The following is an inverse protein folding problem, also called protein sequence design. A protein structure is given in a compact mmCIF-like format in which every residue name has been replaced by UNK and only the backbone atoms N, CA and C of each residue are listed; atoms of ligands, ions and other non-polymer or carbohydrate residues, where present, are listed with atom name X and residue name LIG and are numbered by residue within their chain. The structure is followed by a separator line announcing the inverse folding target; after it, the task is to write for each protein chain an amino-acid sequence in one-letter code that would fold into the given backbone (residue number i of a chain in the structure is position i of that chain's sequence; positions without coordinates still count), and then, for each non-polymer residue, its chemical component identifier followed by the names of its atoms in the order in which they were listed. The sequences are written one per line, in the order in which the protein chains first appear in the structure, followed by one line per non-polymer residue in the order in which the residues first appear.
data_IF_683698997175
#
_entry.id   IF_683698997175
#
_cell.length_a   1.000
_cell.length_b   1.000
_cell.length_c   1.000
_cell.angle_alpha   90.00
_cell.angle_beta   90.00
_cell.angle_gamma   90.00
#
_symmetry.space_group_name_H-M   'P 1'
#
loop_
_entity.id
_entity.type
_entity.pdbx_description
1 polymer ?
#
# COMPACT_ATOMS: atom_id res chain seq x y z
N UNK A 1 -83.02 17.34 -28.61
CA UNK A 1 -83.84 16.44 -27.57
C UNK A 1 -82.40 15.70 -26.94
N UNK A 2 -83.17 15.50 -25.75
CA UNK A 2 -82.22 15.24 -24.21
C UNK A 2 -81.98 13.65 -24.62
N UNK A 3 -80.62 13.67 -23.99
CA UNK A 3 -80.43 12.05 -23.41
C UNK A 3 -79.53 12.18 -22.80
N UNK A 4 -78.84 12.02 -21.09
CA UNK A 4 -78.08 11.65 -20.13
C UNK A 4 -77.86 10.52 -19.95
N UNK A 5 -76.51 9.91 -19.50
CA UNK A 5 -75.91 9.12 -18.99
C UNK A 5 -75.03 9.60 -18.32
N UNK A 6 -75.16 9.40 -16.85
CA UNK A 6 -74.75 8.72 -16.03
C UNK A 6 -73.48 8.23 -15.37
N UNK A 7 -72.83 8.31 -14.56
CA UNK A 7 -71.81 8.08 -13.95
C UNK A 7 -71.08 6.87 -13.89
N UNK A 8 -69.95 7.39 -13.85
CA UNK A 8 -68.90 6.47 -12.29
C UNK A 8 -67.53 7.28 -11.96
N UNK A 9 -67.13 7.85 -10.62
CA UNK A 9 -65.98 8.01 -10.57
C UNK A 9 -65.36 6.75 -10.41
N UNK A 10 -63.94 6.77 -10.67
CA UNK A 10 -63.29 5.61 -10.29
C UNK A 10 -62.22 6.30 -9.07
N UNK A 11 -62.58 4.99 -8.46
CA UNK A 11 -61.62 4.66 -6.73
C UNK A 11 -60.05 4.23 -7.56
N UNK A 12 -59.64 5.83 -7.35
CA UNK A 12 -57.76 5.67 -7.74
C UNK A 12 -57.50 4.50 -5.93
N UNK A 13 -57.60 3.25 -5.80
CA UNK A 13 -56.57 2.55 -4.84
C UNK A 13 -55.43 2.47 -5.04
N UNK A 14 -54.94 3.81 -3.77
CA UNK A 14 -53.29 3.98 -3.99
C UNK A 14 -52.85 2.66 -3.12
N UNK A 15 -52.23 1.71 -3.51
CA UNK A 15 -51.07 0.73 -3.37
C UNK A 15 -50.39 1.20 -1.76
N UNK A 16 -50.53 1.40 -0.67
CA UNK A 16 -49.62 1.81 0.30
C UNK A 16 -48.77 0.64 0.36
N UNK A 17 -47.31 1.35 -0.56
CA UNK A 17 -46.35 -0.08 -0.19
C UNK A 17 -45.48 0.51 1.26
N UNK A 18 -45.99 -0.53 1.79
CA UNK A 18 -45.36 -1.00 3.17
C UNK A 18 -43.70 -1.43 2.55
N UNK A 19 -43.31 -0.49 2.46
CA UNK A 19 -41.72 -0.67 2.17
C UNK A 19 -41.16 -0.68 3.90
N UNK A 20 -40.83 -2.32 4.16
CA UNK A 20 -39.83 -2.30 5.45
C UNK A 20 -39.17 -1.56 5.30
N UNK A 21 -38.21 -0.77 6.32
CA UNK A 21 -37.51 -0.08 6.37
C UNK A 21 -36.74 -0.62 7.29
N UNK A 22 -35.59 -1.83 6.63
CA UNK A 22 -34.85 -2.12 7.22
C UNK A 22 -33.68 -0.88 7.52
N UNK A 23 -33.90 -0.60 8.41
CA UNK A 23 -32.90 0.45 9.60
C UNK A 23 -31.80 -0.52 9.27
N UNK A 24 -30.62 -0.26 8.24
CA UNK A 24 -29.47 -0.33 8.00
C UNK A 24 -28.99 0.68 9.06
N UNK A 25 -28.62 0.40 10.59
CA UNK A 25 -27.53 1.29 11.21
C UNK A 25 -26.77 1.86 10.19
N UNK A 26 -26.51 2.99 9.52
CA UNK A 26 -25.55 3.88 8.98
C UNK A 26 -24.63 3.83 10.26
N UNK A 27 -23.73 2.78 9.76
CA UNK A 27 -22.06 3.51 10.31
C UNK A 27 -22.13 4.77 9.83
N UNK A 28 -22.09 5.48 11.51
CA UNK A 28 -21.36 6.60 11.23
C UNK A 28 -20.20 6.55 10.96
N UNK A 29 -20.34 7.99 9.38
CA UNK A 29 -18.71 7.58 8.39
C UNK A 29 -17.50 9.01 9.42
N UNK A 30 -17.18 7.62 9.93
CA UNK A 30 -16.08 8.44 10.26
C UNK A 30 -15.37 9.49 9.22
N UNK A 31 -15.20 10.51 9.49
CA UNK A 31 -14.52 11.27 8.71
C UNK A 31 -13.51 10.87 7.97
N UNK A 32 -12.88 10.15 7.46
CA UNK A 32 -11.22 9.74 7.48
C UNK A 32 -10.37 10.30 7.12
N UNK A 33 -9.13 10.40 7.80
CA UNK A 33 -7.97 11.02 8.50
C UNK A 33 -7.59 11.74 7.54
N UNK A 34 -6.64 12.88 7.67
CA UNK A 34 -5.21 13.09 6.45
C UNK A 34 -4.26 12.58 7.51
N UNK A 35 -3.03 12.59 6.59
CA UNK A 35 -1.31 12.21 7.15
C UNK A 35 -1.41 13.25 8.00
N UNK A 36 -1.96 14.90 8.17
CA UNK A 36 -1.37 15.40 9.12
C UNK A 36 -2.25 15.49 10.50
N UNK A 37 -3.40 14.49 10.63
CA UNK A 37 -3.64 14.28 11.39
C UNK A 37 -3.80 13.03 12.01
N UNK A 38 -2.91 12.22 12.05
CA UNK A 38 -2.16 10.94 12.18
C UNK A 38 -0.73 11.11 12.44
N UNK A 39 -0.30 11.04 13.97
CA UNK A 39 -1.06 9.75 14.98
C UNK A 39 -1.97 10.94 16.54
N UNK A 40 -2.85 10.49 16.08
CA UNK A 40 -3.77 11.53 17.61
C UNK A 40 -3.82 10.36 18.39
N UNK A 41 -4.93 11.06 19.71
CA UNK A 41 -5.07 10.27 21.21
C UNK A 41 -5.79 9.10 20.92
N UNK A 42 -6.51 9.02 19.88
CA UNK A 42 -7.15 7.72 19.75
C UNK A 42 -6.42 6.78 18.66
N UNK A 43 -5.65 7.29 17.91
CA UNK A 43 -4.52 6.06 17.51
C UNK A 43 -4.45 4.79 17.26
N UNK A 44 -4.55 3.85 17.33
CA UNK A 44 -3.88 2.60 17.16
C UNK A 44 -2.60 2.29 16.72
N UNK A 45 -1.52 0.98 17.66
CA UNK A 45 -0.61 0.55 17.09
C UNK A 45 -0.35 -0.31 16.73
N UNK A 46 -0.43 -1.11 15.35
CA UNK A 46 -0.19 -2.78 15.45
C UNK A 46 1.43 -3.15 14.73
N UNK A 47 2.01 -3.81 15.70
CA UNK A 47 3.28 -4.36 15.24
C UNK A 47 3.57 -5.08 14.57
N UNK A 48 3.72 -5.17 13.39
CA UNK A 48 4.25 -6.52 12.21
C UNK A 48 5.77 -6.46 12.95
N UNK A 49 5.52 -7.76 13.39
CA UNK A 49 7.28 -8.39 13.46
C UNK A 49 7.43 -9.20 12.55
N UNK A 50 8.82 -8.84 12.05
CA UNK A 50 9.68 -9.79 10.71
C UNK A 50 10.52 -10.59 11.67
N UNK A 51 11.50 -11.61 11.32
CA UNK A 51 11.82 -12.56 11.87
C UNK A 51 13.01 -13.18 11.16
N UNK A 52 14.52 -13.01 11.39
CA UNK A 52 15.38 -13.23 10.08
C UNK A 52 15.61 -14.68 10.04
N UNK A 53 15.32 -15.74 9.09
CA UNK A 53 15.45 -17.13 8.81
C UNK A 53 16.62 -17.36 8.18
N UNK A 54 17.46 -18.25 8.12
CA UNK A 54 18.52 -18.67 7.04
C UNK A 54 18.44 -19.11 6.04
N UNK A 55 19.12 -18.60 4.99
CA UNK A 55 19.37 -18.76 3.17
C UNK A 55 18.27 -17.84 2.61
N UNK A 56 17.67 -17.01 3.06
CA UNK A 56 16.64 -16.45 2.60
C UNK A 56 17.47 -14.89 1.53
N UNK A 57 18.81 -15.01 0.91
CA UNK A 57 19.65 -13.82 0.88
C UNK A 57 20.01 -14.09 -1.13
N UNK A 58 19.61 -15.15 -1.44
CA UNK A 58 20.06 -15.03 -3.00
C UNK A 58 19.24 -14.19 -3.98
N UNK A 59 18.08 -14.17 -3.65
CA UNK A 59 17.17 -13.45 -4.40
C UNK A 59 17.53 -11.98 -4.23
N UNK A 60 18.15 -10.87 -2.99
CA UNK A 60 18.02 -9.51 -3.08
C UNK A 60 20.00 -9.60 -3.49
N UNK A 61 20.77 -10.58 -3.33
CA UNK A 61 22.28 -10.63 -3.88
C UNK A 61 22.12 -10.38 -5.35
N UNK A 62 21.40 -11.62 -6.08
CA UNK A 62 21.01 -11.63 -7.62
C UNK A 62 20.48 -10.26 -8.14
N UNK A 63 19.14 -9.85 -7.39
CA UNK A 63 19.43 -8.43 -7.67
C UNK A 63 20.33 -7.05 -7.60
N UNK A 64 21.13 -6.92 -6.64
CA UNK A 64 22.46 -6.70 -6.59
C UNK A 64 23.19 -6.29 -8.00
N UNK A 65 23.30 -7.87 -8.07
CA UNK A 65 24.49 -7.62 -9.17
C UNK A 65 23.86 -6.97 -10.13
N UNK A 66 22.22 -7.73 -10.44
CA UNK A 66 21.30 -6.82 -11.67
C UNK A 66 21.67 -5.26 -11.81
N UNK A 67 21.63 -4.86 -10.59
CA UNK A 67 21.54 -3.29 -10.26
C UNK A 67 22.68 -2.85 -10.62
N UNK A 68 24.09 -3.62 -10.95
CA UNK A 68 25.40 -3.40 -10.69
C UNK A 68 25.96 -3.52 -11.91
N UNK A 69 24.92 -4.32 -13.06
CA UNK A 69 25.40 -4.53 -14.34
C UNK A 69 24.79 -3.43 -15.02
N UNK A 70 23.15 -3.28 -14.69
CA UNK A 70 22.54 -1.78 -14.76
C UNK A 70 23.33 -0.33 -14.77
N UNK A 71 24.67 -0.34 -13.82
CA UNK A 71 25.28 0.93 -13.43
C UNK A 71 24.60 1.82 -12.28
N UNK A 72 24.44 0.59 -11.19
CA UNK A 72 23.99 1.25 -9.84
C UNK A 72 25.12 0.59 -9.13
N UNK A 73 25.31 1.76 -8.05
CA UNK A 73 25.93 1.05 -6.89
C UNK A 73 24.75 0.20 -5.83
N UNK A 74 24.59 -0.64 -5.07
CA UNK A 74 24.18 -1.09 -4.39
C UNK A 74 25.08 -1.43 -3.00
N UNK A 75 24.15 -0.84 -1.86
CA UNK A 75 24.77 -0.99 -0.94
C UNK A 75 24.10 -1.48 0.45
N UNK A 76 24.23 -2.18 1.04
CA UNK A 76 23.22 -2.40 2.26
C UNK A 76 23.47 -1.31 3.54
N UNK A 77 22.36 -0.89 4.43
CA UNK A 77 22.27 0.60 5.58
C UNK A 77 21.60 0.19 6.35
N UNK A 78 22.09 0.92 7.58
CA UNK A 78 21.58 0.50 8.55
C UNK A 78 20.06 0.66 8.93
N UNK A 79 19.62 -0.02 9.11
CA UNK A 79 18.15 -0.27 9.08
C UNK A 79 16.95 0.70 9.93
N UNK A 80 16.53 1.61 9.11
CA UNK A 80 15.63 2.47 9.70
C UNK A 80 14.40 2.53 10.24
N UNK A 81 14.05 2.34 11.17
CA UNK A 81 12.44 2.16 12.03
C UNK A 81 11.47 2.77 10.59
N UNK A 82 10.34 1.81 10.20
CA UNK A 82 9.49 2.04 9.03
C UNK A 82 7.51 1.59 9.73
N UNK A 83 7.20 2.71 9.44
CA UNK A 83 5.74 2.51 9.88
C UNK A 83 4.82 3.02 8.56
N UNK A 84 4.04 2.59 8.36
CA UNK A 84 3.02 2.58 7.43
C UNK A 84 1.12 3.16 8.05
N UNK A 85 1.20 4.49 7.59
CA UNK A 85 -0.44 5.13 8.35
C UNK A 85 -1.48 4.24 7.73
N UNK A 86 -2.39 4.18 8.26
CA UNK A 86 -4.09 3.62 7.85
C UNK A 86 -5.08 4.63 8.13
N UNK A 87 -4.82 5.47 7.48
CA UNK A 87 -6.33 6.42 7.94
C UNK A 87 -7.81 6.31 7.72
N UNK A 88 -7.97 5.43 7.05
CA UNK A 88 -9.55 5.30 7.43
C UNK A 88 -9.49 3.62 8.19
N UNK A 89 -8.52 3.55 9.11
CA UNK A 89 -8.51 3.03 10.01
C UNK A 89 -8.02 3.51 11.47
N UNK A 90 -7.56 4.68 11.23
CA UNK A 90 -6.65 5.30 12.49
C UNK A 90 -5.69 4.19 13.52
N UNK A 91 -4.86 3.82 12.23
CA UNK A 91 -3.95 2.73 12.89
C UNK A 91 -2.68 3.19 12.28
N UNK A 92 -1.30 2.57 13.05
CA UNK A 92 -0.32 3.02 12.54
C UNK A 92 0.39 1.50 12.64
N UNK A 93 0.99 0.85 11.48
CA UNK A 93 1.77 -0.49 11.14
C UNK A 93 2.77 -0.14 11.31
N UNK A 94 3.22 -0.30 12.20
CA UNK A 94 5.20 -0.42 13.49
C UNK A 94 5.46 -1.39 12.54
N UNK A 95 7.18 -1.49 11.67
CA UNK A 95 7.61 -2.61 11.74
C UNK A 95 8.68 -3.22 12.37
N UNK A 96 8.64 -3.82 13.17
CA UNK A 96 9.84 -4.11 14.14
C UNK A 96 10.25 -5.85 14.01
N UNK A 97 11.60 -6.07 14.96
CA UNK A 97 12.31 -7.37 14.42
C UNK A 97 13.56 -7.36 13.96
N UNK A 98 13.56 -8.44 13.90
CA UNK A 98 15.31 -9.30 13.02
C UNK A 98 15.38 -8.78 12.37
N UNK A 99 14.16 -9.17 11.39
CA UNK A 99 13.79 -9.69 9.81
C UNK A 99 13.84 -8.69 9.21
N UNK A 100 14.61 -7.75 9.25
CA UNK A 100 14.78 -6.34 8.53
C UNK A 100 16.00 -6.06 7.65
N UNK A 101 16.32 -5.63 6.50
CA UNK A 101 17.26 -5.71 5.69
C UNK A 101 16.93 -4.23 4.69
N UNK A 102 17.65 -3.06 5.26
CA UNK A 102 17.97 -1.75 4.00
C UNK A 102 18.82 -1.89 3.04
N UNK A 103 18.61 -1.60 1.81
CA UNK A 103 19.60 -1.48 1.24
C UNK A 103 19.35 0.06 0.17
N UNK A 104 20.76 -0.01 -0.46
CA UNK A 104 20.16 1.63 -1.12
C UNK A 104 21.38 1.41 -2.79
N UNK A 105 20.27 1.85 -3.47
CA UNK A 105 20.51 1.69 -5.03
C UNK A 105 20.86 3.22 -5.43
N UNK A 106 21.92 3.38 -6.03
CA UNK A 106 22.08 4.70 -6.82
C UNK A 106 23.32 4.53 -7.88
N UNK A 107 22.27 5.21 -9.22
CA UNK A 107 22.95 5.27 -10.61
C UNK A 107 24.26 6.04 -10.68
N UNK A 108 25.66 5.43 -11.66
CA UNK A 108 26.14 6.02 -11.68
C UNK A 108 26.35 6.89 -12.76
N UNK A 109 24.86 6.93 -13.35
CA UNK A 109 24.59 8.01 -14.74
C UNK A 109 23.32 8.76 -14.07
N UNK A 110 23.40 10.02 -14.73
CA UNK A 110 22.12 11.10 -14.57
C UNK A 110 20.72 10.44 -15.48
N UNK A 111 19.66 10.26 -14.74
CA UNK A 111 18.14 10.65 -15.72
C UNK A 111 18.74 11.07 -16.80
N UNK A 112 17.83 10.87 -17.89
CA UNK A 112 17.78 11.02 -19.24
C UNK A 112 17.09 12.17 -19.50
N UNK A 113 18.17 13.15 -20.05
CA UNK A 113 17.74 14.61 -20.17
C UNK A 113 18.20 15.38 -18.87
N UNK A 114 18.69 14.64 -18.11
CA UNK A 114 19.31 15.55 -16.42
C UNK A 114 20.95 15.43 -17.02
N UNK A 115 21.58 16.41 -15.84
CA UNK A 115 22.87 16.55 -15.73
C UNK A 115 23.01 16.46 -13.85
N UNK A 116 22.05 16.61 -13.57
CA UNK A 116 22.72 16.88 -11.74
C UNK A 116 21.24 15.55 -11.08
N UNK A 117 20.61 15.08 -11.86
CA UNK A 117 19.63 13.92 -11.12
C UNK A 117 19.63 12.75 -11.39
N UNK A 118 21.10 11.85 -10.15
CA UNK A 118 20.91 10.46 -10.77
C UNK A 118 19.37 9.38 -9.42
N UNK A 119 19.21 8.79 -10.49
CA UNK A 119 17.97 8.10 -9.85
C UNK A 119 18.62 7.06 -8.82
N UNK A 120 17.66 7.02 -7.80
CA UNK A 120 18.27 6.52 -6.74
C UNK A 120 16.57 6.08 -5.90
N UNK A 121 17.08 4.42 -5.21
CA UNK A 121 15.90 3.98 -4.32
C UNK A 121 16.63 3.58 -2.95
N UNK A 122 15.13 3.16 -2.18
CA UNK A 122 15.69 1.95 -1.32
C UNK A 122 15.06 1.06 -1.75
N UNK A 123 15.55 -0.08 -1.07
CA UNK A 123 14.73 -1.53 -0.68
C UNK A 123 15.02 -2.15 0.30
N UNK A 124 13.59 -2.31 1.08
CA UNK A 124 13.78 -2.64 2.34
C UNK A 124 13.02 -3.88 2.09
N UNK A 125 13.90 -4.88 2.77
CA UNK A 125 13.08 -6.67 2.63
C UNK A 125 12.82 -6.95 4.10
N UNK A 126 11.30 -6.85 4.74
CA UNK A 126 10.84 -7.46 5.81
C UNK A 126 10.46 -9.17 5.40
N UNK A 127 10.94 -10.30 6.50
CA UNK A 127 11.46 -11.28 6.22
C UNK A 127 10.56 -11.86 7.42
N UNK A 128 9.77 -12.74 7.04
CA UNK A 128 9.14 -13.66 8.10
C UNK A 128 8.96 -15.05 7.77
N UNK A 129 8.51 -15.89 8.97
CA UNK A 129 8.62 -17.25 9.26
C UNK A 129 8.16 -18.16 8.38
N UNK A 130 6.96 -17.69 8.08
CA UNK A 130 6.54 -18.36 6.52
C UNK A 130 5.64 -17.50 5.54
N UNK A 131 5.74 -18.42 4.56
CA UNK A 131 4.94 -17.39 3.45
C UNK A 131 3.74 -16.97 3.77
N UNK A 132 2.69 -17.87 4.65
CA UNK A 132 1.40 -17.32 4.85
C UNK A 132 1.59 -16.11 5.60
N UNK A 133 2.21 -16.06 6.49
CA UNK A 133 3.10 -14.77 7.61
C UNK A 133 2.96 -13.65 6.30
N UNK A 134 4.12 -13.96 5.84
CA UNK A 134 4.53 -12.98 4.79
C UNK A 134 3.31 -12.23 4.04
N UNK A 135 2.47 -13.31 3.54
CA UNK A 135 1.00 -12.81 2.35
C UNK A 135 0.05 -11.94 3.44
N UNK A 136 -0.15 -12.34 4.62
CA UNK A 136 -1.05 -11.89 5.26
C UNK A 136 -0.61 -10.59 5.69
N UNK A 137 0.41 -10.21 6.27
CA UNK A 137 1.13 -8.81 6.01
C UNK A 137 1.41 -8.17 5.36
N UNK A 138 2.02 -8.82 3.99
CA UNK A 138 1.70 -8.09 2.72
C UNK A 138 0.51 -7.48 2.43
N UNK A 139 -0.88 -7.92 2.62
CA UNK A 139 -1.70 -7.62 2.35
C UNK A 139 -2.35 -6.65 3.22
N UNK A 140 -1.87 -6.61 4.93
CA UNK A 140 -2.00 -5.01 5.82
C UNK A 140 -0.89 -4.25 5.26
N UNK A 141 -0.27 -4.47 4.86
CA UNK A 141 1.12 -3.26 4.60
C UNK A 141 0.60 -2.60 3.61
N UNK A 142 -0.25 -3.45 2.21
CA UNK A 142 -0.66 -2.69 1.39
C UNK A 142 -1.94 -1.87 1.44
N UNK A 143 -2.80 -2.89 2.24
CA UNK A 143 -4.02 -1.76 2.50
C UNK A 143 -3.93 -0.05 3.25
N UNK A 144 -2.70 -0.23 3.89
CA UNK A 144 -2.10 0.88 4.74
C UNK A 144 -1.11 1.65 3.48
N UNK A 145 -0.73 1.22 3.07
CA UNK A 145 -0.19 2.47 1.36
C UNK A 145 -0.77 2.62 1.21
N UNK A 146 -1.97 2.20 0.48
CA UNK A 146 -2.65 2.94 -0.53
C UNK A 146 -3.90 3.43 0.39
N UNK A 147 -4.34 3.46 1.43
CA UNK A 147 -5.38 4.06 2.48
C UNK A 147 -5.34 5.28 1.96
N UNK A 148 -6.94 5.99 1.73
CA UNK A 148 -7.01 7.35 1.20
C UNK A 148 -6.16 7.40 -0.19
N UNK A 149 -6.31 6.70 -1.32
CA UNK A 149 -5.84 6.95 -2.37
C UNK A 149 -4.01 6.90 -2.98
N UNK A 150 -3.35 6.90 -1.55
CA UNK A 150 -2.18 6.90 -1.16
C UNK A 150 -1.37 8.01 -0.91
N UNK A 151 -2.46 8.67 -0.21
CA UNK A 151 -1.89 9.78 0.37
C UNK A 151 -1.80 9.96 1.95
N UNK A 152 -1.84 8.70 2.57
CA UNK A 152 -1.77 8.67 3.73
C UNK A 152 -0.39 8.29 4.45
N UNK A 153 0.52 8.42 3.82
CA UNK A 153 2.08 7.68 3.68
C UNK A 153 2.92 8.54 3.07
N UNK A 154 2.65 9.90 2.95
CA UNK A 154 3.56 11.18 2.24
C UNK A 154 3.29 10.86 0.93
N UNK A 155 4.23 11.65 0.08
CA UNK A 155 3.85 11.93 -1.36
C UNK A 155 4.99 11.07 -1.87
N UNK A 156 6.46 9.84 -1.82
CA UNK A 156 7.49 9.56 -2.32
C UNK A 156 6.45 8.44 -2.95
N UNK A 157 7.16 8.22 -4.37
CA UNK A 157 6.63 7.06 -4.94
C UNK A 157 7.44 6.05 -3.97
N UNK A 158 6.52 4.95 -3.45
CA UNK A 158 6.72 3.69 -3.11
C UNK A 158 5.48 2.45 -3.61
N UNK A 159 5.87 0.99 -3.72
CA UNK A 159 5.62 -0.20 -4.19
C UNK A 159 6.09 -1.01 -3.28
N UNK A 160 5.23 -1.91 -2.62
CA UNK A 160 5.30 -3.41 -2.05
C UNK A 160 5.10 -4.73 -3.02
N UNK A 161 5.90 -5.28 -3.31
CA UNK A 161 5.74 -7.03 -3.19
C UNK A 161 6.39 -7.71 -2.73
N UNK A 162 5.77 -8.91 -2.92
CA UNK A 162 5.78 -10.08 -2.08
C UNK A 162 6.76 -11.20 -3.09
N UNK A 163 8.21 -12.05 -2.69
CA UNK A 163 8.34 -13.19 -3.06
C UNK A 163 8.69 -14.06 -1.45
N UNK A 164 7.67 -15.36 -1.90
CA UNK A 164 7.78 -16.32 -0.68
C UNK A 164 7.32 -15.51 0.23
N UNK A 165 8.89 -16.14 1.41
CA UNK A 165 8.59 -15.22 3.06
C UNK A 165 8.80 -13.98 2.97
N UNK A 166 9.27 -12.97 1.81
CA UNK A 166 9.73 -11.70 2.04
C UNK A 166 8.59 -10.73 1.25
N UNK A 167 8.62 -9.32 1.84
CA UNK A 167 7.92 -8.07 1.38
C UNK A 167 9.25 -7.72 0.95
N UNK A 168 9.39 -6.86 0.35
CA UNK A 168 9.87 -5.83 -0.34
C UNK A 168 9.28 -4.55 -0.55
N UNK A 169 9.56 -3.38 0.13
CA UNK A 169 9.58 -1.96 0.05
C UNK A 169 10.48 -1.30 -0.77
N UNK A 170 9.98 -0.92 -1.93
CA UNK A 170 11.05 -0.27 -2.82
C UNK A 170 10.09 1.56 -2.56
N UNK A 171 10.65 2.27 -2.40
CA UNK A 171 10.65 3.82 -2.30
C UNK A 171 11.66 4.64 -2.85
N UNK A 172 11.47 5.47 -3.53
CA UNK A 172 12.44 6.78 -4.32
C UNK A 172 11.94 8.01 -3.69
N UNK A 173 12.85 9.27 -3.98
CA UNK A 173 12.42 10.57 -3.67
C UNK A 173 11.91 11.10 -4.45
N UNK A 174 11.56 10.79 -5.77
CA UNK A 174 11.62 11.95 -6.93
C UNK A 174 10.47 10.79 -7.55
N UNK A 175 9.53 11.30 -8.35
CA UNK A 175 8.36 10.74 -9.28
C UNK A 175 9.07 10.38 -10.23
N UNK A 176 10.06 11.19 -10.80
CA UNK A 176 10.98 10.77 -11.95
C UNK A 176 11.62 9.85 -12.13
N UNK A 177 11.72 8.98 -10.65
CA UNK A 177 12.14 7.51 -10.38
C UNK A 177 11.29 6.59 -10.36
N UNK A 178 9.77 6.76 -10.35
CA UNK A 178 9.41 5.67 -10.52
C UNK A 178 9.51 4.54 -11.35
N UNK A 179 9.72 4.54 -12.34
CA UNK A 179 9.91 3.61 -13.23
C UNK A 179 10.93 2.74 -13.00
N UNK A 180 11.94 3.29 -11.90
CA UNK A 180 13.04 2.28 -11.81
C UNK A 180 12.50 1.64 -10.41
N UNK A 181 12.00 2.11 -9.43
CA UNK A 181 10.96 1.26 -8.41
C UNK A 181 10.39 -0.04 -9.22
N UNK A 182 9.49 0.43 -10.13
CA UNK A 182 8.18 -0.43 -10.99
C UNK A 182 9.44 -1.62 -11.20
N UNK A 183 10.15 -1.13 -12.20
CA UNK A 183 10.92 -2.46 -12.83
C UNK A 183 11.79 -3.64 -11.96
N UNK A 184 12.22 -2.67 -11.19
CA UNK A 184 13.03 -3.75 -10.16
C UNK A 184 11.85 -4.15 -9.17
N UNK A 185 11.01 -4.06 -8.54
CA UNK A 185 9.87 -4.68 -8.52
C UNK A 185 9.64 -5.98 -8.89
N UNK A 186 9.35 -6.02 -10.58
CA UNK A 186 8.82 -6.89 -11.09
C UNK A 186 9.96 -7.90 -11.30
N UNK A 187 10.88 -7.74 -11.47
CA UNK A 187 12.17 -7.95 -11.21
C UNK A 187 12.01 -9.24 -10.23
N UNK A 188 12.08 -8.85 -8.72
CA UNK A 188 11.34 -9.49 -7.70
C UNK A 188 10.34 -10.20 -7.54
N UNK A 189 9.34 -9.92 -7.86
CA UNK A 189 7.96 -10.93 -8.21
C UNK A 189 8.00 -11.81 -9.05
N UNK A 190 8.96 -11.63 -10.18
CA UNK A 190 8.96 -12.77 -11.02
C UNK A 190 9.81 -13.80 -10.71
N UNK A 191 10.72 -13.48 -9.51
CA UNK A 191 11.62 -14.92 -9.32
C UNK A 191 11.23 -15.55 -8.87
N UNK A 192 11.80 -16.66 -9.39
CA UNK A 192 12.06 -18.20 -8.89
C UNK A 192 12.95 -18.91 -9.21
#
# INVERSE_FOLDING_TARGET
MKKQILFLPLLIFIFSCSGNKNDSVKKEDKEALSIEDMPDKDTAYDTIKTQNTEGHQKLINDLGVELQKAGFSFEMRKNQNRSFNNCEENRVKVIAGNGIREYFAKSHKPEKGTKDFYPDFVIRVYEFKSEADAERNFKELNTALYSRGRHCNGKAPEKLVINGREIYDLSTRAEMFRAYIEKYSKVIEDYH
#
